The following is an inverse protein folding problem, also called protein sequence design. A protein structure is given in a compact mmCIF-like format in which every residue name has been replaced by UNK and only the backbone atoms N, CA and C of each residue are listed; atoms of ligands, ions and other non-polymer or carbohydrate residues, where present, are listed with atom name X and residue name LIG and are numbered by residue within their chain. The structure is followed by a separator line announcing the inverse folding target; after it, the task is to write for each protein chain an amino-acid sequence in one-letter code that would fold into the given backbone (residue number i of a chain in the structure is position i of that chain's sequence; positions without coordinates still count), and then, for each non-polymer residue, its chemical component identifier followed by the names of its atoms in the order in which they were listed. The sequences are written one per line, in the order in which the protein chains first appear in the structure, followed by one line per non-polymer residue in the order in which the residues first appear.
data_IF_412011027454
#
_entry.id   IF_412011027454
#
_cell.length_a   1.000
_cell.length_b   1.000
_cell.length_c   1.000
_cell.angle_alpha   90.00
_cell.angle_beta   90.00
_cell.angle_gamma   90.00
#
_symmetry.space_group_name_H-M   'P 1'
#
loop_
_entity.id
_entity.type
_entity.pdbx_description
1 polymer ?
#
# COMPACT_ATOMS: atom_id res chain seq x y z
N UNK A 1 -36.09 36.72 -9.11
CA UNK A 1 -36.30 37.29 -8.29
C UNK A 1 -34.73 37.50 -7.65
N UNK A 2 -34.17 38.28 -8.19
CA UNK A 2 -32.54 38.40 -7.66
C UNK A 2 -32.15 38.95 -5.90
N UNK A 3 -31.74 38.05 -4.76
CA UNK A 3 -31.05 38.97 -4.00
C UNK A 3 -30.59 38.10 -2.76
N UNK A 4 -29.06 37.91 -3.24
CA UNK A 4 -27.43 38.41 -2.75
C UNK A 4 -27.89 37.73 -0.74
N UNK A 5 -27.15 37.14 -0.72
CA UNK A 5 -26.37 37.74 0.61
C UNK A 5 -24.92 37.24 0.46
N UNK A 6 -24.60 38.30 0.50
CA UNK A 6 -22.85 38.54 1.00
C UNK A 6 -22.55 39.15 2.23
N UNK A 7 -21.86 39.06 3.18
CA UNK A 7 -21.87 39.74 4.33
C UNK A 7 -21.54 39.19 5.58
N UNK A 8 -20.84 38.56 6.35
CA UNK A 8 -19.84 38.89 7.25
C UNK A 8 -18.58 38.19 7.63
N UNK A 9 -17.63 39.01 6.96
CA UNK A 9 -16.23 38.92 7.24
C UNK A 9 -15.43 39.97 8.16
N UNK A 10 -15.22 40.30 9.19
CA UNK A 10 -14.74 40.71 10.03
C UNK A 10 -14.39 40.97 11.65
N UNK A 11 -13.38 40.55 12.13
CA UNK A 11 -12.64 41.32 13.23
C UNK A 11 -13.38 40.81 14.71
N UNK A 12 -11.70 40.15 14.73
CA UNK A 12 -11.45 40.43 15.83
C UNK A 12 -9.96 40.05 16.63
N UNK A 13 -9.17 41.02 15.85
CA UNK A 13 -7.79 41.07 16.98
C UNK A 13 -7.86 41.66 18.10
N UNK A 14 -7.69 41.73 19.08
CA UNK A 14 -7.16 42.10 20.26
C UNK A 14 -5.61 41.27 20.94
N UNK A 15 -5.10 42.52 21.24
CA UNK A 15 -3.55 42.21 21.63
C UNK A 15 -4.09 42.74 22.79
N UNK A 16 -3.20 41.76 23.77
CA UNK A 16 -2.66 42.28 25.21
C UNK A 16 -1.39 41.88 25.40
N UNK A 17 -0.47 42.57 25.37
CA UNK A 17 0.88 42.12 25.65
C UNK A 17 0.88 43.29 27.11
N UNK A 18 1.19 42.37 28.34
CA UNK A 18 1.84 43.11 29.67
C UNK A 18 2.46 41.84 30.41
N UNK A 19 4.12 41.93 30.62
CA UNK A 19 5.27 42.14 31.59
C UNK A 19 5.44 41.72 32.67
N UNK A 20 6.04 41.26 33.09
CA UNK A 20 7.16 41.28 33.58
C UNK A 20 6.85 40.65 35.14
N UNK A 21 7.85 40.24 36.01
CA UNK A 21 9.23 40.14 36.76
C UNK A 21 9.34 38.58 37.39
N UNK A 22 10.64 38.54 36.90
CA UNK A 22 11.46 37.18 37.94
C UNK A 22 11.60 38.24 39.38
N UNK A 23 12.31 37.66 40.39
CA UNK A 23 13.92 37.38 40.59
C UNK A 23 14.21 36.21 41.67
N UNK A 24 15.34 35.60 40.68
CA UNK A 24 16.63 35.37 41.35
C UNK A 24 16.40 34.49 43.15
N UNK A 25 16.88 33.18 43.30
CA UNK A 25 17.67 33.02 44.02
C UNK A 25 18.85 32.01 43.91
N UNK A 26 19.56 32.22 43.40
CA UNK A 26 21.27 30.76 43.31
C UNK A 26 21.07 30.30 44.60
N UNK A 27 22.27 28.67 44.82
CA UNK A 27 23.45 28.73 44.91
C UNK A 27 23.75 26.99 44.42
N UNK A 28 24.86 26.89 43.31
CA UNK A 28 26.05 26.53 43.69
C UNK A 28 26.22 25.15 44.71
N UNK A 29 26.87 24.57 44.08
CA UNK A 29 27.79 23.68 44.10
C UNK A 29 28.20 21.99 43.12
N UNK A 30 29.50 22.98 42.37
CA UNK A 30 30.48 21.73 42.08
C UNK A 30 30.38 20.35 41.66
N UNK A 31 30.99 20.95 40.21
CA UNK A 31 32.10 19.81 39.55
C UNK A 31 32.24 18.32 39.71
N UNK A 32 32.79 17.60 38.67
CA UNK A 32 33.44 16.74 38.61
C UNK A 32 33.82 16.30 37.28
N UNK A 33 34.58 16.82 36.29
CA UNK A 33 35.03 16.25 34.95
C UNK A 33 35.47 14.57 34.97
N UNK A 34 35.18 14.17 34.21
CA UNK A 34 36.13 12.84 33.97
C UNK A 34 36.53 12.76 32.40
N UNK A 35 37.08 13.31 31.62
CA UNK A 35 37.56 12.77 30.32
C UNK A 35 37.86 11.20 29.83
N UNK A 36 37.79 11.19 28.83
CA UNK A 36 38.45 9.83 28.46
C UNK A 36 38.44 8.16 28.18
N UNK A 37 38.20 7.61 27.28
CA UNK A 37 39.10 7.63 26.06
C UNK A 37 38.36 6.52 25.05
N UNK A 38 38.60 6.91 23.87
CA UNK A 38 38.36 6.36 21.94
C UNK A 38 39.73 4.61 22.24
N UNK A 39 38.91 3.85 21.91
CA UNK A 39 39.81 2.34 21.59
C UNK A 39 39.01 2.06 20.36
N UNK A 40 40.20 1.70 18.97
CA UNK A 40 39.82 1.42 18.38
C UNK A 40 40.52 0.41 17.74
N UNK A 41 39.53 -0.86 17.51
CA UNK A 41 40.32 -1.75 16.90
C UNK A 41 40.07 -2.30 15.51
N UNK A 42 40.65 -2.51 14.92
CA UNK A 42 41.13 -2.68 13.66
C UNK A 42 41.04 -4.24 13.32
N UNK A 43 40.46 -5.01 11.84
CA UNK A 43 40.90 -5.81 11.19
C UNK A 43 41.59 -7.04 11.83
N UNK A 44 41.10 -8.09 11.38
CA UNK A 44 41.93 -8.77 10.64
C UNK A 44 40.31 -9.99 9.69
N UNK A 45 41.28 -9.98 8.70
CA UNK A 45 41.01 -10.97 7.94
C UNK A 45 41.30 -12.33 7.80
N UNK A 46 40.42 -13.30 7.63
CA UNK A 46 41.08 -14.51 7.27
C UNK A 46 40.24 -14.83 5.76
N UNK A 47 40.73 -15.25 4.88
CA UNK A 47 40.72 -15.79 3.57
C UNK A 47 40.81 -17.66 4.02
N UNK A 48 40.27 -18.56 3.39
CA UNK A 48 40.16 -19.88 2.97
C UNK A 48 39.56 -20.02 1.80
N UNK A 49 40.39 -20.10 0.87
CA UNK A 49 39.59 -20.69 -0.58
C UNK A 49 39.63 -22.21 -0.27
N UNK A 50 39.12 -23.08 -0.98
CA UNK A 50 38.65 -24.00 -1.93
C UNK A 50 37.73 -24.07 -2.69
N UNK A 51 37.91 -24.62 -3.84
CA UNK A 51 37.47 -25.30 -4.81
C UNK A 51 37.79 -26.39 -5.60
N UNK A 52 37.63 -26.66 -6.40
CA UNK A 52 36.26 -27.93 -6.69
C UNK A 52 36.72 -29.25 -7.31
N UNK A 53 35.46 -29.96 -7.70
CA UNK A 53 35.62 -31.29 -8.62
C UNK A 53 34.77 -31.54 -8.97
N UNK A 54 34.92 -31.45 -10.04
CA UNK A 54 34.21 -32.39 -11.70
C UNK A 54 34.09 -33.97 -11.59
N UNK A 55 32.95 -34.27 -11.81
CA UNK A 55 32.84 -35.55 -12.55
C UNK A 55 31.77 -35.81 -13.62
N UNK A 56 31.70 -35.10 -14.80
CA UNK A 56 31.55 -36.08 -16.01
C UNK A 56 30.72 -37.75 -15.63
N UNK A 57 30.30 -38.09 -16.53
CA UNK A 57 29.93 -39.48 -17.31
C UNK A 57 28.09 -39.32 -18.33
N UNK A 58 28.33 -38.76 -19.31
CA UNK A 58 28.47 -40.23 -20.20
C UNK A 58 27.13 -41.18 -20.53
N UNK A 59 26.26 -40.68 -21.18
CA UNK A 59 26.30 -41.19 -22.39
C UNK A 59 25.23 -42.85 -22.29
N UNK A 60 24.44 -42.89 -23.19
CA UNK A 60 24.00 -43.87 -24.05
C UNK A 60 22.92 -43.20 -25.21
N UNK A 61 23.18 -42.77 -26.59
CA UNK A 61 22.51 -43.26 -27.80
C UNK A 61 21.40 -44.17 -28.26
N UNK A 62 20.53 -44.46 -28.42
CA UNK A 62 20.04 -45.19 -30.16
C UNK A 62 18.66 -45.36 -30.32
N UNK A 63 18.03 -44.08 -31.39
CA UNK A 63 18.16 -45.10 -33.39
C UNK A 63 16.91 -45.79 -33.31
N UNK A 64 16.52 -44.80 -34.68
CA UNK A 64 16.23 -45.41 -35.68
C UNK A 64 14.63 -46.00 -35.68
N UNK A 65 13.89 -45.41 -36.68
CA UNK A 65 13.74 -45.42 -38.31
C UNK A 65 12.31 -44.76 -38.67
N UNK A 66 12.37 -44.16 -39.71
CA UNK A 66 11.91 -44.38 -41.40
C UNK A 66 10.78 -45.22 -41.21
N UNK A 67 10.03 -44.37 -42.17
CA UNK A 67 9.41 -44.52 -43.69
C UNK A 67 7.76 -44.18 -44.05
N UNK A 68 8.32 -43.44 -44.71
CA UNK A 68 7.49 -42.88 -46.26
C UNK A 68 5.96 -42.55 -46.07
N UNK A 69 5.92 -41.33 -46.77
CA UNK A 69 5.21 -41.64 -48.35
C UNK A 69 4.70 -39.89 -48.34
N UNK A 70 5.07 -40.06 -49.59
CA UNK A 70 4.94 -38.89 -50.60
C UNK A 70 3.30 -38.35 -51.08
N UNK A 71 3.21 -37.28 -51.51
CA UNK A 71 2.70 -36.72 -52.66
C UNK A 71 1.10 -36.33 -52.23
N UNK A 72 1.62 -34.70 -52.95
CA UNK A 72 0.43 -33.64 -53.23
C UNK A 72 0.15 -32.87 -52.34
N UNK A 73 0.08 -31.13 -52.78
CA UNK A 73 -0.21 -30.62 -53.81
C UNK A 73 0.49 -29.06 -53.50
N UNK A 74 1.14 -28.66 -54.55
CA UNK A 74 1.32 -26.87 -54.60
C UNK A 74 -0.01 -26.37 -55.17
N UNK A 75 -0.58 -25.56 -54.16
CA UNK A 75 -1.64 -24.83 -54.39
C UNK A 75 -1.95 -23.82 -53.31
N UNK A 76 -1.28 -23.86 -52.22
CA UNK A 76 -1.39 -23.00 -51.02
C UNK A 76 -0.43 -21.88 -50.59
N UNK A 77 0.65 -22.00 -51.45
CA UNK A 77 2.04 -21.19 -51.23
C UNK A 77 1.83 -19.64 -51.59
N UNK A 78 0.93 -18.89 -52.32
CA UNK A 78 0.70 -17.19 -52.94
C UNK A 78 -0.68 -16.68 -52.23
N UNK A 79 -1.15 -17.46 -51.82
CA UNK A 79 -2.13 -16.02 -50.40
C UNK A 79 -1.62 -15.89 -49.11
N UNK A 80 -0.84 -16.71 -48.57
CA UNK A 80 -0.20 -16.62 -47.33
C UNK A 80 0.88 -15.34 -47.53
N UNK A 81 1.86 -15.94 -48.40
CA UNK A 81 2.67 -14.76 -48.34
C UNK A 81 2.78 -13.13 -48.80
N UNK A 82 1.52 -13.11 -49.65
CA UNK A 82 0.85 -11.81 -49.87
C UNK A 82 0.22 -11.36 -48.15
N UNK A 83 -0.15 -11.84 -47.59
CA UNK A 83 -0.79 -11.56 -46.00
C UNK A 83 0.12 -11.54 -45.10
N UNK A 84 1.36 -12.07 -45.35
CA UNK A 84 2.77 -11.80 -44.36
C UNK A 84 3.22 -10.89 -44.74
N UNK A 85 3.47 -10.22 -45.91
CA UNK A 85 3.87 -9.46 -46.75
C UNK A 85 3.17 -8.07 -46.29
N UNK A 86 1.58 -8.09 -46.20
CA UNK A 86 0.69 -6.63 -46.15
C UNK A 86 0.52 -6.56 -44.59
N UNK A 87 1.27 -7.37 -43.75
CA UNK A 87 1.44 -7.78 -42.29
C UNK A 87 2.76 -6.62 -41.86
N UNK A 88 3.61 -7.38 -42.63
CA UNK A 88 4.93 -6.42 -42.44
C UNK A 88 5.15 -5.10 -42.79
N UNK A 89 4.62 -4.85 -43.82
CA UNK A 89 4.29 -3.58 -44.56
C UNK A 89 3.28 -2.58 -43.76
N UNK A 90 2.40 -2.96 -43.27
CA UNK A 90 1.54 -2.46 -42.23
C UNK A 90 2.28 -1.79 -41.36
N UNK A 91 2.76 -2.90 -40.58
CA UNK A 91 3.97 -2.97 -39.43
C UNK A 91 5.53 -2.18 -39.40
N UNK A 92 5.89 -2.12 -40.66
CA UNK A 92 6.77 -1.30 -41.21
C UNK A 92 6.02 0.07 -41.20
N UNK A 93 5.02 0.71 -41.63
CA UNK A 93 4.26 1.81 -41.39
C UNK A 93 4.00 2.44 -40.20
N UNK A 94 3.70 1.80 -39.55
CA UNK A 94 3.90 2.09 -37.88
C UNK A 94 4.91 2.37 -37.55
N UNK A 95 6.10 2.36 -37.75
CA UNK A 95 7.20 2.65 -37.68
C UNK A 95 7.61 3.88 -38.27
N UNK A 96 7.25 5.09 -37.52
CA UNK A 96 7.45 6.40 -38.32
C UNK A 96 7.06 7.85 -36.83
N UNK A 97 6.37 7.50 -36.32
CA UNK A 97 6.20 8.89 -35.68
C UNK A 97 5.69 9.01 -33.96
N UNK A 98 7.06 9.03 -33.42
CA UNK A 98 6.86 9.17 -31.65
C UNK A 98 5.77 10.42 -31.79
N UNK A 99 4.51 10.21 -31.22
CA UNK A 99 4.23 11.24 -30.11
C UNK A 99 4.79 11.83 -29.14
N UNK A 100 5.01 13.10 -29.37
CA UNK A 100 5.84 13.94 -28.67
C UNK A 100 4.97 14.65 -27.46
N UNK A 101 5.44 14.69 -25.85
CA UNK A 101 4.61 15.26 -24.65
C UNK A 101 5.83 16.00 -24.26
N UNK A 102 5.73 17.02 -23.74
CA UNK A 102 6.73 18.01 -23.34
C UNK A 102 6.98 17.73 -22.15
N UNK A 103 5.89 17.02 -21.48
CA UNK A 103 6.14 16.95 -19.88
C UNK A 103 4.93 16.35 -19.14
N UNK A 104 5.43 15.27 -18.25
CA UNK A 104 4.53 14.28 -17.17
C UNK A 104 5.09 14.96 -16.26
N UNK A 105 4.28 15.12 -15.16
CA UNK A 105 3.75 15.91 -14.29
C UNK A 105 3.23 14.48 -12.64
N UNK A 106 4.41 13.73 -11.56
CA UNK A 106 3.52 12.98 -10.92
C UNK A 106 3.64 13.39 -9.56
N UNK A 107 2.79 13.26 -8.98
CA UNK A 107 2.37 13.35 -7.52
C UNK A 107 2.37 12.54 -6.73
N UNK A 108 2.95 11.98 -5.81
CA UNK A 108 3.36 10.75 -5.00
C UNK A 108 2.67 11.42 -3.73
N UNK A 109 1.40 10.79 -3.19
CA UNK A 109 1.35 10.91 -1.15
C UNK A 109 1.96 11.03 -0.71
N UNK A 110 1.87 11.88 0.81
CA UNK A 110 2.84 12.03 1.33
C UNK A 110 2.73 10.55 2.79
N UNK A 111 3.24 9.65 2.57
CA UNK A 111 2.65 8.37 3.35
C UNK A 111 4.33 7.73 3.66
N UNK A 112 5.21 8.70 3.13
CA UNK A 112 6.48 8.82 4.23
C UNK A 112 6.84 9.86 4.37
N UNK A 113 8.40 10.20 4.86
CA UNK A 113 8.85 11.75 4.74
C UNK A 113 8.77 12.09 3.11
N UNK A 114 8.87 13.07 2.77
CA UNK A 114 8.42 13.90 1.66
C UNK A 114 10.00 13.81 0.92
N UNK A 115 10.94 13.71 1.44
CA UNK A 115 12.65 13.81 1.10
C UNK A 115 13.56 12.23 0.73
N UNK A 116 12.61 11.59 1.50
CA UNK A 116 12.71 10.07 1.24
C UNK A 116 12.34 9.62 -0.31
N UNK A 117 10.80 10.12 -0.12
CA UNK A 117 9.93 9.42 -1.35
C UNK A 117 10.49 10.04 -2.98
N UNK A 118 10.85 11.88 -2.48
CA UNK A 118 11.98 12.12 -3.63
C UNK A 118 13.04 11.34 -4.21
N UNK A 119 13.91 11.22 -3.22
CA UNK A 119 14.91 10.82 -3.23
C UNK A 119 15.18 9.14 -3.98
N UNK A 120 13.91 8.09 -3.30
CA UNK A 120 13.82 6.72 -3.84
C UNK A 120 13.25 6.78 -5.28
N UNK A 121 12.18 7.41 -5.27
CA UNK A 121 11.74 8.16 -7.03
C UNK A 121 12.27 8.27 -8.19
N UNK A 122 13.04 9.01 -7.59
CA UNK A 122 14.50 10.07 -8.72
C UNK A 122 14.49 8.97 -9.88
N UNK A 123 14.69 7.70 -9.97
CA UNK A 123 15.19 7.21 -11.10
C UNK A 123 13.85 7.06 -11.75
N UNK A 124 12.60 6.54 -11.33
CA UNK A 124 11.08 6.77 -12.12
C UNK A 124 11.30 7.96 -13.27
N UNK A 125 11.93 8.61 -12.92
CA UNK A 125 12.03 9.99 -14.35
C UNK A 125 12.14 9.07 -15.74
N UNK A 126 13.56 8.32 -15.96
CA UNK A 126 14.31 7.45 -16.80
C UNK A 126 13.35 6.18 -16.84
N UNK A 127 13.43 5.57 -15.92
CA UNK A 127 12.62 4.43 -16.55
C UNK A 127 10.95 4.60 -17.15
N UNK A 128 10.29 5.72 -16.67
CA UNK A 128 9.25 5.96 -17.35
C UNK A 128 9.17 6.96 -18.73
N UNK A 129 10.31 7.31 -19.34
CA UNK A 129 10.56 7.78 -20.41
C UNK A 129 11.19 6.79 -21.38
N UNK A 130 11.84 5.51 -20.65
CA UNK A 130 12.43 4.90 -21.15
C UNK A 130 11.07 3.88 -22.09
N UNK A 131 10.26 3.45 -20.87
CA UNK A 131 9.03 2.66 -21.39
C UNK A 131 8.34 3.56 -22.10
N UNK A 132 8.16 4.14 -22.08
CA UNK A 132 6.85 5.45 -22.70
C UNK A 132 7.77 5.63 -24.07
N UNK A 133 8.59 5.38 -24.27
CA UNK A 133 9.12 5.46 -25.74
C UNK A 133 8.93 3.99 -26.52
N UNK A 134 9.39 2.58 -25.91
CA UNK A 134 8.34 1.67 -26.40
C UNK A 134 6.93 1.61 -26.18
N UNK A 135 6.27 2.72 -25.95
CA UNK A 135 4.98 2.73 -26.49
C UNK A 135 4.94 3.50 -27.24
N UNK A 136 5.47 4.28 -27.95
CA UNK A 136 5.22 5.34 -28.96
C UNK A 136 5.56 6.56 -28.77
N UNK A 137 5.88 7.18 -27.39
CA UNK A 137 5.74 8.39 -26.66
C UNK A 137 7.09 8.88 -26.53
N UNK A 138 7.47 9.84 -26.78
CA UNK A 138 8.35 10.61 -25.84
C UNK A 138 8.57 11.74 -25.61
N UNK A 139 8.65 11.28 -24.42
CA UNK A 139 8.70 12.27 -23.08
C UNK A 139 9.66 13.57 -22.50
N UNK A 140 9.51 14.19 -23.01
CA UNK A 140 10.95 15.60 -22.65
C UNK A 140 11.11 15.81 -21.07
N UNK A 141 9.94 15.62 -20.55
CA UNK A 141 10.17 15.89 -19.08
C UNK A 141 9.18 15.38 -18.15
N UNK A 142 9.84 14.46 -17.10
CA UNK A 142 9.07 14.22 -15.82
C UNK A 142 9.20 14.86 -14.99
N UNK A 143 8.39 15.61 -14.18
CA UNK A 143 8.09 15.79 -12.71
C UNK A 143 7.77 15.12 -11.99
N UNK A 144 8.55 15.06 -10.69
CA UNK A 144 8.00 14.46 -9.45
C UNK A 144 7.72 15.34 -8.32
N UNK A 145 6.49 15.07 -8.02
CA UNK A 145 5.99 15.84 -6.40
C UNK A 145 5.62 15.00 -5.60
N UNK A 146 5.49 15.38 -4.51
CA UNK A 146 5.30 15.37 -3.11
C UNK A 146 3.94 15.91 -2.39
N UNK A 147 2.92 15.52 -2.61
CA UNK A 147 1.84 16.09 -1.85
C UNK A 147 2.42 16.26 -0.30
N UNK A 148 1.35 17.91 0.15
CA UNK A 148 1.19 18.17 1.47
C UNK A 148 1.10 17.26 1.92
N UNK A 149 -0.64 16.87 1.68
CA UNK A 149 -2.00 15.93 2.48
C UNK A 149 -2.13 15.12 0.74
N UNK A 150 -3.07 13.93 1.93
CA UNK A 150 -3.26 13.06 0.42
C UNK A 150 -4.26 13.77 -0.30
N UNK A 151 -5.07 14.64 0.15
CA UNK A 151 -6.36 15.26 -0.06
C UNK A 151 -5.88 16.42 -1.10
N UNK A 152 -4.28 16.99 -0.75
CA UNK A 152 -3.81 18.38 -1.83
C UNK A 152 -3.51 17.31 -3.20
N UNK A 153 -2.99 15.94 -3.14
CA UNK A 153 -2.87 15.02 -4.50
C UNK A 153 -4.31 14.91 -5.48
N UNK A 154 -5.26 14.67 -4.56
CA UNK A 154 -6.95 14.28 -5.54
C UNK A 154 -6.82 15.49 -5.67
N UNK A 155 -7.20 16.77 -4.76
CA UNK A 155 -7.04 18.03 -5.61
C UNK A 155 -6.09 18.30 -6.70
N UNK A 156 -4.87 18.45 -6.86
CA UNK A 156 -4.02 18.77 -8.17
C UNK A 156 -4.46 17.63 -9.27
N UNK A 157 -4.75 16.14 -9.35
CA UNK A 157 -5.26 15.59 -9.68
C UNK A 157 -6.65 16.02 -10.73
N UNK A 158 -7.75 16.17 -9.77
CA UNK A 158 -8.59 16.66 -10.14
C UNK A 158 -8.79 18.24 -10.61
N UNK A 159 -7.92 18.76 -10.11
CA UNK A 159 -8.15 20.41 -11.18
C UNK A 159 -7.07 20.03 -12.41
N UNK A 160 -6.19 18.92 -13.17
CA UNK A 160 -5.19 18.93 -14.39
C UNK A 160 -4.07 19.30 -14.20
N UNK A 161 -3.63 19.53 -12.56
CA UNK A 161 -2.43 19.88 -12.47
C UNK A 161 -1.35 19.18 -12.47
N UNK A 162 -1.91 17.96 -11.46
CA UNK A 162 -1.42 16.47 -11.83
C UNK A 162 -1.84 15.73 -12.87
N UNK A 163 -1.05 15.06 -14.01
CA UNK A 163 -1.28 14.30 -14.45
C UNK A 163 -1.34 12.56 -14.23
N UNK A 164 -0.83 12.33 -13.56
CA UNK A 164 -0.68 11.05 -12.56
C UNK A 164 -0.42 11.16 -11.46
N UNK A 165 -1.16 10.73 -10.46
CA UNK A 165 -1.17 10.55 -8.57
C UNK A 165 -0.68 8.84 -8.78
N UNK A 166 -0.13 8.56 -7.66
CA UNK A 166 1.18 7.57 -6.97
C UNK A 166 0.74 7.39 -5.68
N UNK A 167 0.27 6.02 -5.44
CA UNK A 167 0.06 5.44 -4.45
C UNK A 167 -0.96 6.43 -3.25
N UNK A 168 -1.77 6.43 -4.15
CA UNK A 168 -2.81 7.05 -3.53
C UNK A 168 -3.69 6.21 -2.97
N UNK A 169 -4.38 5.92 -1.68
CA UNK A 169 -5.24 4.78 -1.00
C UNK A 169 -6.78 4.90 -2.01
N UNK A 170 -7.44 3.70 -2.27
CA UNK A 170 -8.78 3.84 -2.44
C UNK A 170 -9.42 4.66 -1.71
N UNK A 171 -9.68 5.08 -0.49
CA UNK A 171 -10.65 6.29 0.11
C UNK A 171 -10.11 7.04 0.03
N UNK A 172 -9.26 7.98 -0.53
CA UNK A 172 -8.86 9.04 -0.80
C UNK A 172 -9.45 9.12 -2.64
N UNK A 173 -8.90 8.04 -3.08
CA UNK A 173 -9.29 7.91 -4.73
C UNK A 173 -10.80 8.47 -5.27
N UNK A 174 -11.62 7.74 -4.58
CA UNK A 174 -13.20 8.05 -4.41
C UNK A 174 -13.89 9.33 -3.81
N UNK A 175 -12.92 9.96 -3.11
CA UNK A 175 -13.19 11.66 -2.96
C UNK A 175 -13.23 12.45 -4.10
N UNK A 176 -12.05 11.93 -4.90
CA UNK A 176 -11.44 12.63 -6.10
C UNK A 176 -12.12 12.16 -7.86
N UNK A 177 -12.75 11.18 -7.55
CA UNK A 177 -12.92 10.07 -8.57
C UNK A 177 -13.52 11.29 -10.19
N UNK A 178 -14.85 12.36 -9.60
CA UNK A 178 -15.09 12.85 -10.55
C UNK A 178 -14.21 13.61 -11.42
N UNK A 179 -12.57 14.17 -10.75
CA UNK A 179 -11.64 14.16 -11.66
C UNK A 179 -10.39 13.98 -12.03
N UNK A 180 -10.79 12.56 -11.72
CA UNK A 180 -9.46 11.12 -11.79
C UNK A 180 -10.44 10.02 -11.80
N UNK A 181 -8.96 9.05 -12.70
CA UNK A 181 -9.75 7.72 -13.05
C UNK A 181 -8.63 7.22 -13.15
N UNK A 182 -8.78 5.46 -11.77
CA UNK A 182 -7.95 5.23 -11.51
C UNK A 182 -7.01 4.16 -13.12
N UNK A 183 -6.18 3.82 -12.41
CA UNK A 183 -5.67 3.09 -14.15
C UNK A 183 -5.03 1.31 -13.75
N UNK A 184 -4.33 1.38 -12.59
CA UNK A 184 -3.76 0.44 -12.10
C UNK A 184 -3.82 0.62 -10.39
N UNK A 185 -3.65 -0.39 -9.82
CA UNK A 185 -3.66 -0.83 -8.25
C UNK A 185 -2.43 -1.92 -8.40
N UNK A 186 -1.68 -1.00 -7.26
CA UNK A 186 -0.49 -1.82 -6.44
C UNK A 186 -0.75 -3.14 -6.67
N UNK A 187 0.39 -4.07 -6.32
CA UNK A 187 0.36 -5.01 -5.87
C UNK A 187 1.16 -5.62 -4.56
N UNK A 188 1.00 -6.13 -3.59
CA UNK A 188 2.22 -6.96 -2.65
C UNK A 188 2.14 -8.19 -2.70
N UNK A 189 3.11 -8.40 -2.01
CA UNK A 189 3.30 -10.29 -1.42
C UNK A 189 1.88 -10.58 -0.79
N UNK A 190 1.63 -11.42 -1.48
CA UNK A 190 0.37 -12.35 -0.83
C UNK A 190 0.68 -12.86 0.33
N UNK A 191 -0.07 -13.27 1.24
CA UNK A 191 -0.35 -14.35 2.70
C UNK A 191 -0.66 -15.54 2.77
N UNK A 192 -0.07 -16.18 3.17
CA UNK A 192 -0.23 -17.99 3.60
C UNK A 192 -1.39 -17.67 3.89
N UNK A 193 -2.51 -16.83 4.66
CA UNK A 193 -3.52 -16.94 5.33
C UNK A 193 -4.82 -15.73 4.30
N UNK A 194 -5.49 -16.11 4.26
CA UNK A 194 -6.30 -14.86 3.70
C UNK A 194 -8.04 -15.66 3.36
N UNK A 195 -8.14 -15.89 4.45
CA UNK A 195 -9.59 -15.99 5.15
C UNK A 195 -10.42 -15.47 5.30
N UNK A 196 -12.09 -15.67 5.07
CA UNK A 196 -12.85 -14.78 5.43
C UNK A 196 -13.52 -15.58 6.77
N UNK A 197 -13.20 -16.20 7.53
CA UNK A 197 -13.36 -16.33 8.80
C UNK A 197 -12.73 -16.31 9.71
N UNK A 198 -12.74 -15.31 10.81
CA UNK A 198 -11.55 -15.35 11.94
C UNK A 198 -11.37 -16.57 12.23
N UNK A 199 -12.14 -17.35 12.73
CA UNK A 199 -11.42 -18.91 13.22
C UNK A 199 -9.70 -19.48 12.42
N UNK A 200 -10.14 -19.19 11.22
CA UNK A 200 -9.45 -19.75 10.30
C UNK A 200 -7.84 -19.60 10.20
N UNK A 201 -7.99 -18.07 10.89
CA UNK A 201 -6.98 -17.53 11.46
C UNK A 201 -5.78 -17.77 12.06
N UNK A 202 -6.82 -18.80 13.12
CA UNK A 202 -6.15 -19.33 14.80
C UNK A 202 -5.41 -20.27 14.56
N UNK A 203 -4.43 -21.04 13.64
CA UNK A 203 -4.45 -22.16 13.94
C UNK A 203 -2.68 -22.07 14.94
N UNK A 204 -2.37 -20.91 15.55
CA UNK A 204 -1.24 -20.90 16.24
C UNK A 204 0.15 -20.81 15.41
N UNK A 205 0.15 -20.77 14.09
CA UNK A 205 1.22 -20.52 13.23
C UNK A 205 1.28 -19.10 12.54
N UNK A 206 2.44 -19.02 12.26
CA UNK A 206 2.76 -17.79 11.75
C UNK A 206 2.12 -17.40 10.17
N UNK A 207 1.58 -16.77 9.92
CA UNK A 207 1.38 -16.05 8.73
C UNK A 207 2.63 -15.43 7.67
N UNK A 208 2.87 -16.36 6.77
CA UNK A 208 4.37 -16.11 5.89
C UNK A 208 3.55 -15.25 4.84
N UNK A 209 4.82 -14.51 3.98
CA UNK A 209 4.05 -14.28 2.72
C UNK A 209 4.16 -15.19 1.62
N UNK A 210 3.33 -15.29 0.28
CA UNK A 210 3.27 -15.91 -0.65
C UNK A 210 4.11 -15.27 -2.14
N UNK A 211 4.87 -15.94 -2.88
CA UNK A 211 5.36 -15.04 -4.35
C UNK A 211 4.13 -14.98 -4.46
N UNK A 212 2.98 -14.77 -4.27
CA UNK A 212 1.93 -14.56 -5.14
C UNK A 212 1.40 -13.40 -4.98
N UNK A 213 1.32 -12.41 -5.82
CA UNK A 213 0.85 -10.98 -5.62
C UNK A 213 -0.65 -10.89 -5.68
N UNK A 214 -0.77 -10.27 -4.41
CA UNK A 214 -2.25 -9.39 -3.98
C UNK A 214 -2.31 -8.18 -4.62
N UNK A 215 -3.71 -7.36 -5.12
CA UNK A 215 -4.09 -6.43 -5.16
C UNK A 215 -5.02 -5.56 -4.10
N UNK A 216 -4.97 -6.96 -3.32
CA UNK A 216 -6.44 -6.84 -1.94
C UNK A 216 -5.24 -7.07 -0.53
N UNK A 217 -6.15 -6.49 0.59
CA UNK A 217 -5.48 -7.28 1.73
C UNK A 217 -7.14 -6.82 2.59
N UNK A 218 -6.94 -7.64 3.68
CA UNK A 218 -7.98 -7.32 4.84
C UNK A 218 -7.68 -6.49 5.74
N UNK A 219 -9.18 -5.96 6.73
CA UNK A 219 -8.45 -5.35 8.06
C UNK A 219 -8.87 -6.78 9.28
N UNK A 220 -8.05 -6.73 9.30
CA UNK A 220 -8.16 -7.90 10.97
C UNK A 220 -7.95 -7.21 12.25
N UNK A 221 -9.58 -7.51 13.08
CA UNK A 221 -9.78 -7.36 14.15
C UNK A 221 -8.85 -8.40 15.34
N UNK A 222 -8.33 -7.81 16.14
CA UNK A 222 -7.48 -8.64 16.97
C UNK A 222 -7.44 -9.27 18.03
N UNK A 223 -7.98 -10.08 19.30
CA UNK A 223 -7.71 -10.20 20.17
C UNK A 223 -6.14 -10.15 21.34
N UNK A 224 -5.77 -9.92 22.27
CA UNK A 224 -4.63 -9.92 22.85
C UNK A 224 -4.97 -11.04 23.92
N UNK A 225 -3.73 -10.92 24.76
CA UNK A 225 -3.25 -12.03 25.97
C UNK A 225 -4.35 -11.60 26.92
N UNK A 226 -5.15 -10.35 27.67
CA UNK A 226 -5.84 -10.18 28.35
C UNK A 226 -6.89 -11.36 28.94
N UNK A 227 -7.21 -11.24 30.12
CA UNK A 227 -8.47 -12.50 30.22
C UNK A 227 -9.74 -12.26 29.40
N UNK A 228 -10.03 -10.76 29.27
CA UNK A 228 -11.35 -10.70 28.43
C UNK A 228 -11.16 -11.15 26.73
N UNK A 229 -9.70 -10.61 25.86
CA UNK A 229 -9.49 -10.93 24.89
C UNK A 229 -9.69 -12.47 24.73
N UNK A 230 -8.78 -13.22 25.93
CA UNK A 230 -8.88 -14.44 25.26
C UNK A 230 -10.29 -15.49 25.60
N UNK A 231 -11.10 -14.59 26.30
CA UNK A 231 -12.37 -15.02 26.27
C UNK A 231 -13.19 -14.99 25.10
N UNK A 232 -13.31 -13.90 24.43
CA UNK A 232 -13.96 -13.65 23.07
C UNK A 232 -13.03 -14.54 21.99
N UNK A 233 -12.21 -14.26 21.97
CA UNK A 233 -10.77 -15.09 20.97
C UNK A 233 -11.80 -16.93 21.08
N UNK A 234 -11.99 -17.35 22.52
CA UNK A 234 -12.66 -18.67 22.52
C UNK A 234 -13.70 -18.97 21.97
N UNK A 235 -14.67 -17.85 21.96
CA UNK A 235 -15.55 -18.17 21.67
C UNK A 235 -15.97 -18.35 19.76
N UNK A 236 -15.06 -17.38 18.90
CA UNK A 236 -14.80 -17.07 18.23
C UNK A 236 -14.04 -18.43 17.42
N UNK A 237 -13.46 -19.46 18.15
CA UNK A 237 -12.63 -20.38 17.59
C UNK A 237 -13.75 -21.44 18.45
N UNK A 238 -14.92 -21.30 18.66
CA UNK A 238 -15.66 -22.51 18.61
C UNK A 238 -17.20 -22.27 17.50
N UNK A 239 -16.87 -21.02 16.70
CA UNK A 239 -17.35 -21.06 15.59
C UNK A 239 -18.82 -19.89 16.55
N UNK A 240 -19.04 -19.58 17.64
CA UNK A 240 -20.02 -18.79 18.28
C UNK A 240 -19.93 -17.47 17.38
N UNK A 241 -21.42 -16.99 17.21
CA UNK A 241 -21.33 -15.37 16.99
C UNK A 241 -21.45 -14.43 18.12
N UNK A 242 -20.35 -13.54 18.12
CA UNK A 242 -20.20 -12.59 18.72
C UNK A 242 -21.70 -11.69 18.86
N UNK A 243 -22.01 -11.05 20.04
CA UNK A 243 -22.90 -9.99 20.11
C UNK A 243 -22.34 -8.64 20.45
N UNK A 244 -22.67 -7.60 20.49
CA UNK A 244 -22.55 -6.01 20.74
C UNK A 244 -21.88 -5.84 21.86
N UNK A 245 -22.64 -6.67 22.82
CA UNK A 245 -21.84 -6.42 23.77
C UNK A 245 -20.50 -7.36 24.42
N UNK A 246 -20.10 -8.06 23.52
CA UNK A 246 -19.46 -8.92 23.24
C UNK A 246 -18.18 -8.09 22.77
N UNK A 247 -18.54 -7.21 21.67
CA UNK A 247 -17.05 -6.29 21.10
C UNK A 247 -17.36 -4.92 22.18
N UNK A 248 -18.55 -4.44 22.40
CA UNK A 248 -18.74 -3.54 23.65
C UNK A 248 -18.10 -3.52 24.58
N UNK A 249 -17.62 -4.61 25.33
CA UNK A 249 -17.51 -5.58 26.35
C UNK A 249 -15.54 -4.89 26.26
N UNK A 250 -14.87 -4.61 25.44
CA UNK A 250 -13.72 -5.03 25.00
C UNK A 250 -12.89 -3.71 25.43
N UNK A 251 -11.70 -3.48 25.51
CA UNK A 251 -10.90 -2.22 25.30
C UNK A 251 -10.26 -2.36 24.08
N UNK A 252 -10.39 -0.98 23.08
CA UNK A 252 -10.14 -1.09 21.23
C UNK A 252 -9.24 -0.32 21.76
N UNK A 253 -7.70 -0.82 20.70
CA UNK A 253 -6.91 0.44 20.21
C UNK A 253 -7.51 0.62 18.89
N UNK A 254 -7.88 1.71 18.82
CA UNK A 254 -8.34 2.15 16.88
C UNK A 254 -7.16 3.00 16.40
N UNK A 255 -7.06 2.76 14.96
CA UNK A 255 -6.13 3.98 14.22
C UNK A 255 -6.71 5.02 14.04
N UNK A 256 -6.40 5.94 12.98
CA UNK A 256 -6.60 7.55 12.96
C UNK A 256 -8.14 6.91 11.93
N UNK A 257 -8.85 7.92 11.81
CA UNK A 257 -10.15 7.52 11.12
C UNK A 257 -10.01 7.19 9.31
N UNK A 258 -8.94 8.25 9.14
CA UNK A 258 -8.53 8.10 7.57
C UNK A 258 -8.08 6.44 7.55
N UNK A 259 -7.78 5.42 8.29
CA UNK A 259 -7.21 4.34 8.60
C UNK A 259 -8.11 3.68 7.95
N UNK A 260 -8.00 3.13 6.59
CA UNK A 260 -8.40 1.99 5.82
C UNK A 260 -8.97 0.91 6.87
N UNK A 261 -7.83 -0.08 7.12
CA UNK A 261 -7.49 -1.42 8.14
C UNK A 261 -7.98 -0.94 9.73
N UNK A 262 -7.18 0.49 10.22
CA UNK A 262 -7.76 0.69 11.62
C UNK A 262 -8.49 0.91 12.03
N UNK A 263 -9.63 1.72 10.74
CA UNK A 263 -10.64 2.20 11.08
C UNK A 263 -12.02 2.10 10.28
N UNK A 264 -11.92 2.26 9.08
CA UNK A 264 -12.63 2.22 8.24
C UNK A 264 -13.70 0.97 8.21
N UNK A 265 -12.66 0.10 7.54
CA UNK A 265 -13.77 -1.03 7.07
C UNK A 265 -14.00 -1.94 8.33
N UNK A 266 -13.32 -1.62 9.68
CA UNK A 266 -13.55 -2.32 10.94
C UNK A 266 -14.94 -1.49 11.76
N UNK A 267 -15.45 -0.22 11.13
CA UNK A 267 -16.72 0.47 11.16
C UNK A 267 -17.78 0.10 10.01
N UNK A 268 -17.73 -0.60 8.63
CA UNK A 268 -18.26 -1.26 8.30
C UNK A 268 -18.95 -2.54 8.57
N UNK A 269 -17.93 -3.00 8.83
CA UNK A 269 -17.98 -4.21 9.57
C UNK A 269 -18.86 -4.57 10.74
N UNK A 270 -18.82 -3.75 11.63
CA UNK A 270 -19.58 -2.86 12.87
C UNK A 270 -21.28 -3.01 12.55
N UNK A 271 -20.99 -1.67 11.12
CA UNK A 271 -22.81 -1.31 10.87
C UNK A 271 -23.15 -2.43 10.19
N UNK A 272 -22.16 -3.63 9.23
CA UNK A 272 -23.18 -4.34 8.63
C UNK A 272 -23.65 -5.62 9.88
N UNK A 273 -22.59 -6.08 10.82
CA UNK A 273 -23.20 -6.80 11.83
C UNK A 273 -24.03 -6.47 12.80
N UNK A 274 -23.72 -5.55 13.59
CA UNK A 274 -24.42 -4.98 14.81
C UNK A 274 -25.27 -3.54 14.97
N UNK A 275 -25.22 -3.01 13.77
CA UNK A 275 -25.82 -1.56 13.40
C UNK A 275 -25.19 -0.45 14.11
N UNK A 276 -24.07 -0.64 14.57
CA UNK A 276 -23.04 0.22 15.27
C UNK A 276 -21.48 0.61 14.31
N UNK A 277 -21.40 1.65 15.04
CA UNK A 277 -20.08 2.47 14.53
C UNK A 277 -18.51 2.30 15.59
N UNK A 278 -17.78 2.21 15.16
CA UNK A 278 -16.52 2.81 16.37
C UNK A 278 -17.19 3.36 17.02
N UNK A 279 -18.23 4.66 16.82
CA UNK A 279 -17.57 5.94 17.95
C UNK A 279 -18.96 5.19 19.11
N UNK A 280 -19.69 4.03 18.51
CA UNK A 280 -20.62 3.49 19.90
C UNK A 280 -19.48 2.34 21.01
N UNK A 281 -18.38 2.20 20.60
CA UNK A 281 -17.17 1.59 21.55
C UNK A 281 -17.17 2.52 23.07
N UNK A 282 -17.41 1.92 24.16
CA UNK A 282 -17.55 2.60 25.31
C UNK A 282 -16.31 2.76 25.90
N UNK A 283 -15.13 1.91 25.29
CA UNK A 283 -13.96 1.86 25.72
C UNK A 283 -12.82 1.88 24.24
N UNK A 284 -12.66 2.62 23.50
CA UNK A 284 -11.58 2.78 22.26
C UNK A 284 -11.10 4.11 22.44
N UNK A 285 -8.95 3.81 22.01
CA UNK A 285 -8.18 4.43 22.35
C UNK A 285 -7.42 4.44 21.16
N UNK A 286 -7.77 5.59 20.05
CA UNK A 286 -6.56 6.19 19.37
C UNK A 286 -5.10 5.83 19.07
N UNK A 287 -4.61 5.29 18.69
CA UNK A 287 -2.80 4.68 18.57
C UNK A 287 -2.43 5.51 17.50
N UNK A 288 -1.26 5.93 17.47
CA UNK A 288 -0.38 6.96 16.72
C UNK A 288 0.41 5.94 15.41
N UNK A 289 0.63 4.81 16.05
CA UNK A 289 1.08 3.58 14.94
C UNK A 289 0.51 2.52 15.04
N UNK A 290 0.65 1.45 14.15
CA UNK A 290 0.60 -0.10 14.23
C UNK A 290 1.35 -0.53 15.70
N UNK A 291 2.53 -0.22 15.49
CA UNK A 291 3.68 -0.64 16.61
C UNK A 291 3.21 -0.58 18.09
N UNK A 292 2.51 1.15 17.99
CA UNK A 292 2.33 1.55 19.68
C UNK A 292 0.82 0.54 20.00
N UNK A 293 -0.08 -0.10 18.98
CA UNK A 293 -1.39 -0.64 19.60
C UNK A 293 -1.24 -1.78 19.55
N UNK A 294 0.30 -2.43 19.22
CA UNK A 294 1.13 -4.03 19.65
C UNK A 294 1.50 -3.87 21.08
N UNK A 295 2.02 -2.66 21.00
CA UNK A 295 2.95 -2.48 22.72
C UNK A 295 1.31 -2.57 23.85
N UNK A 296 0.07 -1.90 23.11
CA UNK A 296 -0.55 -1.32 24.50
C UNK A 296 -1.20 -2.53 24.44
N UNK A 297 -1.61 -3.62 23.16
CA UNK A 297 -2.36 -4.76 23.46
C UNK A 297 -0.75 -5.91 23.93
N UNK A 298 -0.01 -5.80 24.01
CA UNK A 298 1.19 -6.40 24.64
C UNK A 298 0.95 -6.69 26.66
N UNK A 299 1.37 -5.00 26.01
CA UNK A 299 0.76 -4.82 27.94
C UNK A 299 -0.29 -5.22 28.98
N UNK A 300 -1.19 -5.62 27.90
CA UNK A 300 -3.13 -5.07 28.59
C UNK A 300 -3.73 -4.27 28.44
N UNK A 301 -3.03 -3.34 28.19
CA UNK A 301 -3.86 -2.04 28.35
C UNK A 301 -4.91 -1.71 27.53
N UNK A 302 -5.13 -2.66 26.19
CA UNK A 302 -6.29 -2.84 25.90
C UNK A 302 -6.52 -4.58 25.50
N UNK A 303 -7.64 -4.54 25.26
CA UNK A 303 -8.16 -5.94 24.72
C UNK A 303 -8.19 -6.46 23.64
N UNK A 304 -7.85 -5.70 22.39
CA UNK A 304 -8.33 -5.84 20.93
C UNK A 304 -7.89 -5.00 19.91
N UNK A 305 -7.02 -4.68 19.31
CA UNK A 305 -7.33 -3.61 17.89
C UNK A 305 -7.52 -4.41 16.70
N UNK A 306 -7.66 -3.07 15.66
CA UNK A 306 -7.87 -3.30 14.45
C UNK A 306 -6.71 -2.80 13.67
N UNK A 307 -5.89 -3.64 12.74
CA UNK A 307 -5.30 -4.04 11.75
C UNK A 307 -5.39 -4.32 10.64
N UNK A 308 -4.05 -3.89 9.68
CA UNK A 308 -4.15 -4.64 8.44
C UNK A 308 -3.69 -5.94 8.61
N UNK A 309 -4.31 -6.88 7.71
CA UNK A 309 -3.24 -8.22 7.45
C UNK A 309 -2.35 -8.67 6.98
N UNK A 310 -1.37 -9.51 7.57
CA UNK A 310 -1.26 -9.63 8.67
C UNK A 310 -0.37 -9.26 9.69
N UNK A 311 -0.50 -7.96 10.36
CA UNK A 311 0.47 -6.82 11.07
C UNK A 311 1.01 -7.80 12.42
N UNK A 312 0.82 -8.88 12.88
CA UNK A 312 1.27 -9.81 13.23
C UNK A 312 2.78 -10.02 13.07
N UNK A 313 2.81 -10.64 11.75
CA UNK A 313 3.94 -10.64 10.99
C UNK A 313 5.06 -9.35 11.42
N UNK A 314 4.80 -8.32 10.90
CA UNK A 314 5.43 -7.07 11.51
C UNK A 314 6.30 -6.88 12.72
N UNK A 315 5.46 -7.74 13.85
CA UNK A 315 5.32 -7.29 15.53
C UNK A 315 6.03 -8.55 16.04
N UNK A 316 6.10 -9.80 15.08
CA UNK A 316 6.32 -10.67 15.91
C UNK A 316 7.87 -10.18 16.45
N UNK A 317 8.88 -9.86 16.15
CA UNK A 317 9.66 -10.41 16.61
C UNK A 317 9.79 -9.09 18.32
N UNK A 318 9.44 -7.96 17.43
CA UNK A 318 9.14 -7.07 18.65
C UNK A 318 8.07 -7.53 19.71
N UNK A 319 7.21 -8.54 19.64
CA UNK A 319 6.73 -8.90 20.57
C UNK A 319 7.29 -9.56 21.87
N UNK A 320 8.58 -10.26 21.58
CA UNK A 320 8.94 -11.21 22.39
C UNK A 320 10.10 -10.59 22.52
N UNK A 321 10.55 -9.68 21.66
CA UNK A 321 12.26 -8.60 21.94
C UNK A 321 11.84 -7.70 22.66
N UNK A 322 11.01 -7.00 22.42
CA UNK A 322 10.51 -5.54 22.79
C UNK A 322 9.47 -5.82 23.74
N UNK A 323 8.25 -6.33 23.85
CA UNK A 323 7.67 -6.06 24.74
C UNK A 323 7.07 -7.32 25.83
N UNK A 324 8.74 -7.85 25.71
CA UNK A 324 8.67 -8.67 26.82
C UNK A 324 7.85 -10.01 26.76
N UNK A 325 7.15 -10.19 25.69
CA UNK A 325 6.16 -11.59 25.82
C UNK A 325 6.82 -12.83 25.90
N UNK A 326 6.21 -13.48 26.53
CA UNK A 326 7.14 -15.22 27.02
C UNK A 326 6.80 -16.34 25.50
N UNK A 327 5.62 -15.89 25.58
CA UNK A 327 5.10 -16.74 24.04
C UNK A 327 5.18 -16.02 22.42
N UNK A 328 5.27 -16.42 21.74
CA UNK A 328 4.78 -16.07 20.47
C UNK A 328 3.69 -15.25 20.07
N UNK A 329 3.80 -13.80 19.40
CA UNK A 329 2.52 -13.15 18.85
C UNK A 329 0.93 -14.67 18.44
N UNK A 330 1.28 -15.23 18.00
CA UNK A 330 0.75 -16.05 17.31
C UNK A 330 -0.09 -17.40 18.01
N UNK A 331 0.57 -17.10 19.00
CA UNK A 331 0.29 -18.43 20.38
C UNK A 331 -0.72 -17.22 21.56
N UNK A 332 -0.69 -16.01 21.72
CA UNK A 332 -0.70 -15.22 22.37
C UNK A 332 -2.33 -14.17 21.73
N UNK A 333 -2.24 -14.23 20.69
CA UNK A 333 -3.32 -13.13 19.81
C UNK A 333 -4.39 -14.45 19.02
N UNK A 334 -5.32 -13.58 18.57
CA UNK A 334 -6.60 -14.44 17.73
C UNK A 334 -7.21 -13.48 16.72
N UNK A 335 -7.17 -13.65 15.70
CA UNK A 335 -8.20 -12.95 15.02
C UNK A 335 -10.25 -13.09 15.58
N UNK A 336 -10.89 -12.02 15.46
CA UNK A 336 -11.86 -12.45 16.42
C UNK A 336 -12.74 -11.86 15.10
N UNK A 337 -12.09 -11.24 14.16
CA UNK A 337 -12.82 -10.04 13.27
C UNK A 337 -12.01 -10.04 11.57
N UNK A 338 -13.02 -10.13 10.47
CA UNK A 338 -12.11 -10.14 9.38
C UNK A 338 -13.09 -9.28 8.03
N UNK A 339 -12.48 -8.40 7.76
CA UNK A 339 -13.80 -7.91 6.78
C UNK A 339 -13.53 -8.55 5.13
N UNK A 340 -14.35 -7.65 4.42
CA UNK A 340 -13.98 -7.56 2.90
C UNK A 340 -12.69 -7.19 2.65
N UNK A 341 -12.45 -7.54 1.44
CA UNK A 341 -11.18 -7.10 0.94
C UNK A 341 -10.93 -5.73 0.88
N UNK A 342 -10.01 -5.30 1.14
CA UNK A 342 -9.74 -3.60 0.99
C UNK A 342 -8.55 -3.75 -0.67
N UNK A 343 -8.78 -2.87 -1.88
CA UNK A 343 -7.69 -2.55 -2.71
C UNK A 343 -6.82 -2.18 -1.93
N UNK A 344 -5.61 -2.42 -3.01
CA UNK A 344 -4.22 -1.69 -2.53
C UNK A 344 -4.39 -0.46 -2.82
N UNK A 345 -2.76 0.45 -3.04
CA UNK A 345 -2.57 1.96 -3.08
C UNK A 345 -3.34 1.99 -5.34
N UNK A 346 -3.43 3.31 -5.23
CA UNK A 346 -3.82 3.11 -6.86
C UNK A 346 -2.49 4.08 -7.53
N UNK A 347 -2.40 3.84 -8.65
CA UNK A 347 -2.18 5.19 -9.72
C UNK A 347 -3.52 5.15 -10.41
N UNK A 348 -3.44 6.88 -10.35
CA UNK A 348 -4.57 7.40 -11.14
C UNK A 348 -4.21 8.65 -12.03
N UNK A 349 -5.30 8.69 -12.99
CA UNK A 349 -4.64 9.68 -14.04
C UNK A 349 -5.84 11.04 -13.85
N UNK A 350 -5.46 12.05 -14.34
CA UNK A 350 -6.31 13.36 -14.33
C UNK A 350 -7.55 13.04 -15.61
N UNK A 351 -8.74 12.91 -15.01
CA UNK A 351 -9.70 13.45 -16.64
C UNK A 351 -9.64 14.80 -16.98
N UNK A 352 -9.30 15.80 -16.66
CA UNK A 352 -8.48 17.16 -16.57
C UNK A 352 -7.47 17.62 -17.49
N UNK A 353 -6.48 16.39 -17.29
CA UNK A 353 -5.31 16.60 -18.25
C UNK A 353 -5.67 16.94 -19.29
N UNK A 354 -5.12 17.69 -20.22
CA UNK A 354 -5.48 17.74 -21.73
C UNK A 354 -4.14 16.61 -22.59
N UNK A 355 -3.33 16.45 -21.89
CA UNK A 355 -2.15 15.04 -22.32
C UNK A 355 -2.84 13.42 -22.00
N UNK A 356 -3.81 13.35 -21.37
CA UNK A 356 -4.47 12.64 -20.89
C UNK A 356 -5.53 11.89 -21.55
N UNK A 357 -5.25 10.92 -22.82
CA UNK A 357 -6.17 10.26 -23.43
C UNK A 357 -6.65 8.89 -23.14
N UNK A 358 -6.87 8.19 -24.26
CA UNK A 358 -7.38 6.40 -23.76
C UNK A 358 -6.05 6.06 -24.06
N UNK A 359 -5.31 6.27 -25.44
CA UNK A 359 -3.70 5.60 -25.69
C UNK A 359 -2.83 5.89 -25.13
N UNK A 360 -2.75 7.07 -24.24
CA UNK A 360 -1.76 7.33 -23.28
C UNK A 360 -2.31 6.50 -21.86
N UNK A 361 -3.36 6.90 -21.56
CA UNK A 361 -3.87 5.44 -20.13
C UNK A 361 -3.30 4.44 -20.59
N UNK A 362 -3.31 3.41 -22.25
CA UNK A 362 -2.61 2.29 -21.91
C UNK A 362 -1.29 2.37 -22.44
N UNK A 363 -0.86 3.48 -22.52
CA UNK A 363 0.76 3.58 -23.20
C UNK A 363 1.19 3.74 -21.29
N UNK A 364 0.80 4.52 -20.37
CA UNK A 364 1.13 4.37 -18.83
C UNK A 364 0.67 3.03 -17.77
N UNK A 365 -0.29 2.34 -18.37
CA UNK A 365 -0.68 1.38 -17.63
C UNK A 365 0.59 0.32 -18.33
N UNK A 366 0.95 0.37 -19.45
CA UNK A 366 2.04 -0.83 -20.00
C UNK A 366 3.57 -0.46 -19.61
N UNK A 367 3.76 0.93 -19.51
CA UNK A 367 5.13 1.81 -18.41
C UNK A 367 5.00 0.92 -17.73
N UNK A 368 4.27 1.48 -16.41
CA UNK A 368 3.97 1.35 -14.91
C UNK A 368 4.08 -0.63 -14.64
N UNK A 369 3.66 -1.21 -15.73
CA UNK A 369 3.66 -2.52 -15.26
C UNK A 369 4.61 -2.86 -15.44
N UNK A 370 5.69 -2.87 -16.74
CA UNK A 370 6.94 -3.01 -16.99
C UNK A 370 7.84 -2.62 -15.84
N UNK A 371 7.85 -1.45 -15.73
CA UNK A 371 8.34 -0.91 -14.15
C UNK A 371 8.29 -1.72 -13.51
N UNK A 372 7.17 -2.11 -12.47
CA UNK A 372 7.03 -3.22 -11.65
C UNK A 372 7.97 -3.93 -11.89
N UNK A 373 7.91 -4.69 -12.69
CA UNK A 373 8.69 -6.16 -13.31
C UNK A 373 9.79 -6.18 -13.42
N UNK A 374 10.48 -4.76 -13.45
CA UNK A 374 11.88 -5.12 -13.52
C UNK A 374 12.57 -4.46 -11.92
N UNK A 375 13.95 -4.84 -12.24
CA UNK A 375 14.71 -4.63 -10.97
C UNK A 375 14.92 -3.13 -10.85
N UNK A 376 14.82 -2.43 -10.79
CA UNK A 376 15.30 -0.88 -10.49
C UNK A 376 13.50 -0.25 -10.06
N UNK A 377 13.22 -0.67 -11.23
CA UNK A 377 11.75 -0.51 -10.81
C UNK A 377 10.79 -0.86 -9.56
N UNK A 378 11.05 -2.11 -9.20
CA UNK A 378 11.28 -2.55 -8.02
C UNK A 378 11.34 -1.51 -6.17
N UNK A 379 12.50 -1.40 -6.68
CA UNK A 379 13.51 -0.57 -5.83
C UNK A 379 12.54 0.58 -5.98
N UNK A 380 12.23 1.48 -6.81
CA UNK A 380 11.36 2.71 -6.46
C UNK A 380 10.31 2.57 -5.54
N UNK A 381 9.52 1.39 -6.47
CA UNK A 381 7.81 1.12 -5.96
C UNK A 381 7.70 0.74 -4.39
N UNK A 382 9.12 -0.07 -4.15
CA UNK A 382 9.35 -0.41 -2.74
C UNK A 382 9.09 1.43 -1.71
N UNK A 383 9.37 2.10 -2.42
CA UNK A 383 9.28 3.25 -1.30
C UNK A 383 7.94 3.37 -0.59
N UNK A 384 6.74 2.64 -1.12
CA UNK A 384 5.29 2.19 -1.06
C UNK A 384 5.17 0.64 -0.58
N UNK A 385 5.91 -0.06 -0.45
CA UNK A 385 5.97 -1.52 -0.37
C UNK A 385 5.15 -2.00 -1.58
N UNK A 386 5.18 -2.03 -3.11
CA UNK A 386 4.85 -2.03 -3.53
C UNK A 386 5.70 -3.33 -4.12
N UNK A 387 5.27 -4.17 -5.17
CA UNK A 387 6.03 -5.37 -6.06
C UNK A 387 5.62 -5.29 -7.07
N UNK A 388 4.54 -4.44 -7.32
CA UNK A 388 4.27 -4.31 -8.72
C UNK A 388 2.90 -3.93 -8.58
N UNK A 389 2.44 -3.86 -9.98
CA UNK A 389 0.59 -3.03 -10.75
C UNK A 389 0.52 -3.93 -11.47
N UNK A 390 -1.14 -4.07 -11.44
CA UNK A 390 -2.17 -5.12 -12.05
C UNK A 390 -3.19 -3.92 -12.95
N UNK A 391 -3.92 -3.91 -13.69
CA UNK A 391 -4.72 -2.86 -14.34
C UNK A 391 -6.19 -2.98 -13.41
N UNK A 392 -6.75 -1.95 -13.10
CA UNK A 392 -7.81 -1.77 -12.17
C UNK A 392 -9.10 -0.86 -12.92
N UNK A 393 -9.81 -0.64 -12.42
CA UNK A 393 -11.13 -0.93 -12.35
C UNK A 393 -11.70 0.51 -11.48
N UNK A 394 -12.39 1.20 -11.79
CA UNK A 394 -13.37 2.36 -11.06
C UNK A 394 -14.36 1.83 -10.24
N UNK A 395 -14.73 0.25 -10.23
CA UNK A 395 -15.87 -0.42 -9.82
C UNK A 395 -14.71 -1.56 -9.09
N UNK A 396 -14.01 -1.43 -8.79
CA UNK A 396 -12.55 -1.90 -7.91
C UNK A 396 -13.32 -1.27 -6.50
N UNK A 397 -12.82 0.01 -6.62
CA UNK A 397 -13.03 0.97 -5.87
C UNK A 397 -14.79 1.40 -5.08
N UNK A 398 -15.59 0.48 -5.14
CA UNK A 398 -16.70 0.37 -4.66
C UNK A 398 -17.37 0.77 -3.56
N UNK A 399 -16.54 -0.89 -3.06
CA UNK A 399 -16.47 -1.14 -1.15
C UNK A 399 -15.93 0.18 -0.64
N UNK A 400 -14.97 1.49 -1.55
CA UNK A 400 -14.22 2.14 -0.56
C UNK A 400 -15.17 2.96 -0.45
N UNK A 401 -16.09 3.69 -2.09
CA UNK A 401 -17.51 4.61 -2.09
C UNK A 401 -18.31 4.47 -0.93
N UNK A 402 -18.37 3.10 -0.34
CA UNK A 402 -19.58 2.82 0.45
C UNK A 402 -19.21 3.33 1.57
N UNK A 403 -18.05 2.45 1.83
CA UNK A 403 -16.94 3.22 3.65
C UNK A 403 -16.86 5.01 3.82
N UNK A 404 -17.14 5.50 2.56
CA UNK A 404 -16.80 6.88 2.65
C UNK A 404 -17.71 7.40 3.06
N UNK A 405 -19.27 7.12 2.13
CA UNK A 405 -20.68 7.82 2.50
C UNK A 405 -21.04 7.30 4.06
N UNK A 406 -20.94 5.61 4.38
CA UNK A 406 -21.09 5.56 5.67
C UNK A 406 -20.32 6.43 7.23
N UNK A 407 -18.70 6.76 6.69
CA UNK A 407 -18.25 8.10 7.17
C UNK A 407 -18.85 9.23 7.89
N UNK A 408 -19.68 9.98 6.03
CA UNK A 408 -20.08 10.88 6.21
C UNK A 408 -21.49 10.83 6.76
N UNK A 409 -21.95 9.77 7.01
CA UNK A 409 -23.59 9.57 7.70
C UNK A 409 -23.37 9.55 9.02
N UNK A 410 -22.27 8.81 9.63
CA UNK A 410 -21.85 9.14 10.98
C UNK A 410 -21.42 10.09 11.85
N UNK A 411 -20.10 11.04 10.98
CA UNK A 411 -19.92 12.66 11.00
C UNK A 411 -20.95 13.45 11.47
N UNK A 412 -21.95 13.58 10.69
CA UNK A 412 -23.20 14.24 10.44
C UNK A 412 -23.95 13.84 12.08
N UNK A 413 -23.88 13.35 13.00
CA UNK A 413 -24.59 13.17 13.77
C UNK A 413 -23.87 13.79 15.32
#
# INVERSE_FOLDING_TARGET
MKKTFAMVLAILMLMTALTACAPNNAKTTDKKESQTSAEKVTNKANEAEQKPSQKESEENATKAAKDETEATTAEATTAEAAKEAATTEEAAKAEGQMTEVDSLSLYFVPSREPDEIVAMTEPLKELLKSEMTKQGYQIGKVDIFVGTTYEAVGEALSAGTADVALGMPGGTYVLYDDGAKVILTATRNGLSKDFDQAKDWNDGKATETSDKQAVSYRSLMIAGPSEKGQAIAEKVNKGEKLTWDDINGLKWSIMNPSSSAGYIYPALYFQDLFQKGIGDLSNAVQSDSYGSAFARLASGQVDALMCYADARRDNAEKWTGEFKREKSIWEETNVIGVTVPIYNDTIAVSKNSKKIDDKMIDALQKAFIAIGESEKGKEVIAVYSHNGYQIAKDSDYDKERDAQKLIQSLGSK
#
